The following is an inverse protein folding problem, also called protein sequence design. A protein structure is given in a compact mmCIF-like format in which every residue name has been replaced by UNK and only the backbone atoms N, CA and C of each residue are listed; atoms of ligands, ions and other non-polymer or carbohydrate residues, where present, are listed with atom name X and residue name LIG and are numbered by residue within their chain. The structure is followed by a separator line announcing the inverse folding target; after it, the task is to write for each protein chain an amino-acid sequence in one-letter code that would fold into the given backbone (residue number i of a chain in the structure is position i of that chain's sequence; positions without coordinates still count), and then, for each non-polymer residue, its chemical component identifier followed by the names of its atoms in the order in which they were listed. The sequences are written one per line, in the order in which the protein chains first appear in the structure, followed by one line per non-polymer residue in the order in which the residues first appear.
data_IF_373775588615
#
_entry.id   IF_373775588615
#
_cell.length_a   1.000
_cell.length_b   1.000
_cell.length_c   1.000
_cell.angle_alpha   90.00
_cell.angle_beta   90.00
_cell.angle_gamma   90.00
#
_symmetry.space_group_name_H-M   'P 1'
#
loop_
_entity.id
_entity.type
_entity.pdbx_description
1 polymer ?
#
# COMPACT_ATOMS: atom_id res chain seq x y z
N UNK A 1 -11.76 -102.72 -13.32
CA UNK A 1 -11.60 -102.15 -11.84
C UNK A 1 -10.96 -100.96 -12.51
N UNK A 2 -11.81 -99.47 -12.60
CA UNK A 2 -11.16 -98.22 -12.25
C UNK A 2 -11.55 -97.55 -13.90
N UNK A 3 -12.11 -96.68 -13.33
CA UNK A 3 -12.94 -95.59 -14.06
C UNK A 3 -11.85 -94.68 -14.65
N UNK A 4 -12.23 -93.84 -15.71
CA UNK A 4 -11.64 -92.72 -16.56
C UNK A 4 -12.41 -91.92 -17.80
N UNK A 5 -13.48 -91.41 -17.09
CA UNK A 5 -13.90 -90.23 -18.10
C UNK A 5 -13.32 -88.75 -17.84
N UNK A 6 -13.26 -88.16 -18.92
CA UNK A 6 -12.74 -86.99 -18.92
C UNK A 6 -13.09 -85.82 -18.63
N UNK A 7 -12.60 -84.56 -17.79
CA UNK A 7 -12.98 -83.74 -16.92
C UNK A 7 -13.96 -82.89 -17.67
N UNK A 8 -15.23 -83.04 -17.62
CA UNK A 8 -16.20 -82.32 -18.23
C UNK A 8 -16.27 -80.22 -17.77
N UNK A 9 -15.47 -79.72 -18.54
CA UNK A 9 -15.59 -78.55 -18.31
C UNK A 9 -16.79 -77.51 -18.08
N UNK A 10 -17.24 -76.82 -17.32
CA UNK A 10 -18.81 -76.48 -17.08
C UNK A 10 -18.22 -74.86 -17.55
N UNK A 11 -19.39 -74.42 -18.57
CA UNK A 11 -19.05 -72.74 -18.66
C UNK A 11 -18.97 -72.07 -17.54
N UNK A 12 -18.87 -71.55 -17.53
CA UNK A 12 -18.79 -70.67 -16.14
C UNK A 12 -19.63 -69.20 -16.41
N UNK A 13 -20.75 -69.46 -16.17
CA UNK A 13 -21.96 -68.53 -16.57
C UNK A 13 -21.86 -67.69 -15.97
N UNK A 14 -21.32 -66.74 -16.51
CA UNK A 14 -21.06 -65.12 -16.41
C UNK A 14 -22.37 -64.73 -15.72
N UNK A 15 -22.35 -64.32 -14.55
CA UNK A 15 -23.77 -63.72 -13.52
C UNK A 15 -23.72 -62.74 -14.37
N UNK A 16 -25.33 -62.67 -14.88
CA UNK A 16 -25.30 -61.10 -15.45
C UNK A 16 -25.94 -60.13 -14.22
N UNK A 17 -26.23 -60.30 -13.13
CA UNK A 17 -26.24 -59.54 -12.25
C UNK A 17 -25.08 -59.07 -11.81
N UNK A 18 -23.95 -59.57 -11.30
CA UNK A 18 -22.79 -59.14 -11.07
C UNK A 18 -21.94 -58.60 -12.32
N UNK A 19 -22.47 -58.43 -13.23
CA UNK A 19 -22.04 -57.38 -14.38
C UNK A 19 -22.37 -55.99 -14.48
N UNK A 20 -24.30 -56.23 -14.28
CA UNK A 20 -24.63 -54.86 -13.94
C UNK A 20 -24.44 -54.31 -12.61
N UNK A 21 -24.13 -54.36 -11.36
CA UNK A 21 -23.65 -54.41 -10.19
C UNK A 21 -22.15 -53.73 -10.31
N UNK A 22 -21.40 -54.13 -11.25
CA UNK A 22 -20.22 -53.53 -11.44
C UNK A 22 -20.61 -52.04 -12.27
N UNK A 23 -21.28 -51.96 -13.61
CA UNK A 23 -21.64 -50.99 -13.66
C UNK A 23 -21.90 -49.94 -13.30
N UNK A 24 -23.29 -50.51 -12.38
CA UNK A 24 -23.53 -49.60 -11.63
C UNK A 24 -22.51 -48.72 -10.77
N UNK A 25 -21.86 -49.86 -9.81
CA UNK A 25 -21.25 -48.90 -9.32
C UNK A 25 -19.62 -48.04 -9.76
N UNK A 26 -19.14 -48.52 -10.69
CA UNK A 26 -18.38 -47.80 -11.67
C UNK A 26 -19.13 -46.29 -12.09
N UNK A 27 -20.23 -46.38 -12.59
CA UNK A 27 -21.58 -45.12 -12.49
C UNK A 27 -21.38 -44.37 -11.84
N UNK A 28 -21.44 -44.92 -10.35
CA UNK A 28 -21.65 -43.84 -9.26
C UNK A 28 -20.37 -43.62 -9.26
N UNK A 29 -19.22 -44.17 -9.09
CA UNK A 29 -17.95 -43.70 -9.17
C UNK A 29 -17.41 -42.17 -9.82
N UNK A 30 -17.92 -42.30 -11.49
CA UNK A 30 -18.24 -41.71 -12.63
C UNK A 30 -18.35 -40.61 -11.65
N UNK A 31 -19.72 -40.28 -11.28
CA UNK A 31 -20.84 -39.39 -10.93
C UNK A 31 -19.88 -38.72 -9.48
N UNK A 32 -19.87 -39.15 -8.30
CA UNK A 32 -18.95 -38.77 -7.22
C UNK A 32 -17.87 -38.16 -8.18
N UNK A 33 -16.41 -38.21 -8.93
CA UNK A 33 -15.33 -37.99 -9.14
C UNK A 33 -15.75 -36.70 -10.04
N UNK A 34 -17.11 -36.37 -10.77
CA UNK A 34 -17.38 -35.61 -12.18
C UNK A 34 -17.94 -34.62 -10.98
N UNK A 35 -18.81 -34.50 -9.71
CA UNK A 35 -19.34 -33.60 -8.68
C UNK A 35 -18.09 -32.81 -8.29
N UNK A 36 -17.46 -34.02 -7.65
CA UNK A 36 -15.99 -33.26 -6.95
C UNK A 36 -15.43 -32.40 -7.52
N UNK A 37 -15.11 -32.98 -9.01
CA UNK A 37 -13.89 -31.98 -10.20
C UNK A 37 -15.01 -30.83 -10.24
N UNK A 38 -16.02 -30.47 -10.38
CA UNK A 38 -17.26 -29.69 -10.75
C UNK A 38 -17.30 -28.27 -9.47
N UNK A 39 -17.62 -28.70 -8.28
CA UNK A 39 -17.64 -28.57 -6.66
C UNK A 39 -16.00 -28.00 -6.50
N UNK A 40 -14.91 -28.57 -6.88
CA UNK A 40 -13.35 -28.00 -6.81
C UNK A 40 -13.30 -26.91 -8.25
N UNK A 41 -13.37 -26.53 -9.29
CA UNK A 41 -13.79 -25.79 -10.13
C UNK A 41 -14.27 -24.70 -9.47
N UNK A 42 -15.75 -24.85 -9.32
CA UNK A 42 -16.45 -23.72 -8.65
C UNK A 42 -16.01 -23.18 -7.50
N UNK A 43 -15.24 -23.87 -6.83
CA UNK A 43 -14.62 -23.25 -5.50
C UNK A 43 -13.76 -22.32 -5.29
N UNK A 44 -12.42 -22.58 -6.52
CA UNK A 44 -11.15 -22.57 -7.19
C UNK A 44 -11.48 -20.80 -7.77
N UNK A 45 -12.90 -20.76 -8.68
CA UNK A 45 -13.08 -19.36 -9.28
C UNK A 45 -13.69 -18.34 -8.57
N UNK A 46 -14.12 -18.96 -6.96
CA UNK A 46 -15.17 -18.11 -5.96
C UNK A 46 -14.01 -17.51 -5.06
N UNK A 47 -12.98 -18.56 -4.82
CA UNK A 47 -12.07 -17.89 -3.72
C UNK A 47 -10.48 -17.28 -4.71
N UNK A 48 -10.63 -16.97 -5.79
CA UNK A 48 -9.53 -16.04 -6.53
C UNK A 48 -10.05 -14.79 -6.87
N UNK A 49 -11.44 -14.55 -7.37
CA UNK A 49 -12.03 -13.17 -7.31
C UNK A 49 -12.51 -12.81 -5.84
N UNK A 50 -12.75 -13.68 -4.73
CA UNK A 50 -12.35 -12.99 -3.83
C UNK A 50 -10.88 -12.15 -2.85
N UNK A 51 -9.88 -13.33 -2.95
CA UNK A 51 -8.47 -12.25 -2.73
C UNK A 51 -7.95 -10.91 -3.53
N UNK A 52 -8.62 -10.86 -4.53
CA UNK A 52 -8.52 -9.84 -5.91
C UNK A 52 -9.33 -8.48 -5.36
N UNK A 53 -10.70 -8.91 -5.01
CA UNK A 53 -11.66 -8.10 -4.35
C UNK A 53 -11.08 -7.37 -2.86
N UNK A 54 -10.90 -8.66 -2.32
CA UNK A 54 -10.47 -7.96 -1.05
C UNK A 54 -9.25 -6.96 -0.84
N UNK A 55 -8.12 -7.14 -1.78
CA UNK A 55 -6.33 -6.81 -1.79
C UNK A 55 -6.79 -5.32 -2.79
N UNK A 56 -7.90 -5.40 -3.55
CA UNK A 56 -8.66 -3.99 -4.05
C UNK A 56 -9.01 -3.33 -3.36
N UNK A 57 -10.06 -3.06 -2.38
CA UNK A 57 -10.65 -2.79 -1.31
C UNK A 57 -9.62 -2.41 -0.63
N UNK A 58 -8.92 -3.06 -0.02
CA UNK A 58 -7.67 -2.62 0.95
C UNK A 58 -6.84 -1.83 0.29
N UNK A 59 -6.30 -1.69 -0.70
CA UNK A 59 -5.51 -0.56 -1.67
C UNK A 59 -6.12 0.16 -1.64
N UNK A 60 -7.74 0.40 -2.16
CA UNK A 60 -8.69 1.62 -2.15
C UNK A 60 -8.54 2.08 -0.80
N UNK A 61 -9.10 1.70 0.24
CA UNK A 61 -8.61 2.42 1.70
C UNK A 61 -7.63 3.11 1.98
N UNK A 62 -5.91 2.24 1.58
CA UNK A 62 -5.12 2.95 2.42
C UNK A 62 -4.96 3.80 1.01
N UNK A 63 -4.79 3.88 0.08
CA UNK A 63 -5.03 5.36 -0.77
C UNK A 63 -5.93 6.42 -0.63
N UNK A 64 -7.03 6.16 -0.19
CA UNK A 64 -8.22 7.11 0.53
C UNK A 64 -7.87 7.66 1.69
N UNK A 65 -7.30 7.17 2.85
CA UNK A 65 -6.00 7.20 4.26
C UNK A 65 -5.22 8.31 3.78
N UNK A 66 -4.31 7.91 2.85
CA UNK A 66 -3.17 8.38 2.60
C UNK A 66 -3.74 9.90 2.13
N UNK A 67 -4.46 9.88 1.45
CA UNK A 67 -4.94 11.50 0.51
C UNK A 67 -5.61 12.33 1.14
N UNK A 68 -6.15 11.62 2.67
CA UNK A 68 -7.16 12.59 3.24
C UNK A 68 -5.98 12.74 4.60
N UNK A 69 -4.88 12.04 4.71
CA UNK A 69 -3.73 12.66 5.46
C UNK A 69 -3.01 13.74 5.00
N UNK A 70 -2.95 13.99 3.84
CA UNK A 70 -2.19 14.46 2.91
C UNK A 70 -2.63 15.95 2.79
N UNK A 71 -4.29 15.82 2.72
CA UNK A 71 -5.06 16.98 2.44
C UNK A 71 -5.12 17.65 3.94
N UNK A 72 -4.93 17.08 5.01
CA UNK A 72 -5.04 17.25 6.69
C UNK A 72 -3.67 18.25 6.60
N UNK A 73 -2.81 17.64 6.27
CA UNK A 73 -1.24 18.10 6.75
C UNK A 73 -1.20 19.76 5.99
N UNK A 74 -1.67 19.52 4.60
CA UNK A 74 -1.61 20.85 3.97
C UNK A 74 -2.75 21.61 4.50
N UNK A 75 -4.16 21.21 4.73
CA UNK A 75 -5.22 22.09 5.66
C UNK A 75 -3.77 22.96 7.08
N UNK A 76 -3.27 22.63 7.97
CA UNK A 76 -2.95 22.58 8.70
C UNK A 76 -1.58 23.46 8.48
N UNK A 77 -0.84 23.27 7.18
CA UNK A 77 0.55 24.24 6.77
C UNK A 77 0.05 25.57 6.14
N UNK A 78 -1.35 25.70 5.15
CA UNK A 78 -1.94 26.92 5.23
C UNK A 78 -2.53 27.43 5.72
N UNK A 79 -3.28 27.21 6.90
CA UNK A 79 -4.10 27.75 7.63
C UNK A 79 -2.36 28.92 8.97
N UNK A 80 -1.38 27.73 9.08
CA UNK A 80 -0.15 28.28 9.60
C UNK A 80 0.49 29.30 8.50
N UNK A 81 0.98 29.25 7.45
CA UNK A 81 1.30 30.12 6.75
C UNK A 81 0.67 31.19 6.61
N UNK A 82 -0.43 31.57 6.35
CA UNK A 82 -1.68 32.47 6.77
C UNK A 82 -1.75 33.36 8.23
N UNK A 83 -1.06 32.55 9.11
CA UNK A 83 -1.31 33.53 10.61
C UNK A 83 -0.34 35.09 10.22
N UNK A 84 -1.04 36.02 10.78
CA UNK A 84 -0.52 37.76 10.69
C UNK A 84 0.72 37.78 11.40
N UNK A 85 1.00 37.22 12.52
CA UNK A 85 2.36 37.17 12.94
C UNK A 85 3.62 36.65 12.03
N UNK A 86 3.25 35.45 11.66
CA UNK A 86 4.38 34.71 10.90
C UNK A 86 4.47 35.02 9.45
N UNK A 87 3.58 35.75 8.84
CA UNK A 87 3.89 36.60 7.46
C UNK A 87 4.47 38.29 8.21
N UNK A 88 4.89 39.11 8.77
CA UNK A 88 5.18 39.89 9.54
C UNK A 88 6.72 39.54 9.50
N UNK A 89 6.79 38.27 10.07
CA UNK A 89 8.49 37.67 10.23
C UNK A 89 8.83 37.44 9.46
N UNK A 90 7.87 36.78 7.96
CA UNK A 90 8.64 36.82 6.62
C UNK A 90 8.67 37.92 5.83
N UNK A 91 7.43 38.79 6.06
CA UNK A 91 8.15 40.24 5.42
C UNK A 91 9.00 40.90 6.21
N UNK A 92 9.81 41.39 6.51
CA UNK A 92 10.72 41.30 7.42
C UNK A 92 11.88 40.77 6.87
N UNK A 93 12.09 40.00 6.45
CA UNK A 93 13.00 39.07 6.94
C UNK A 93 13.87 38.53 8.30
N UNK A 94 12.93 38.79 8.99
CA UNK A 94 13.21 38.45 10.83
C UNK A 94 13.78 36.46 10.39
N UNK A 95 14.89 36.15 10.78
CA UNK A 95 15.07 34.78 10.49
C UNK A 95 14.63 34.50 12.07
N UNK A 96 15.41 35.41 13.03
CA UNK A 96 15.15 34.92 14.45
C UNK A 96 13.78 34.58 14.81
N UNK A 97 12.81 35.69 14.51
CA UNK A 97 11.38 35.34 14.78
C UNK A 97 10.77 34.58 13.68
N UNK A 98 11.05 34.24 12.20
CA UNK A 98 10.50 32.97 11.71
C UNK A 98 10.95 31.39 12.00
N UNK A 99 12.31 31.36 12.55
CA UNK A 99 12.46 30.09 13.34
C UNK A 99 11.56 29.93 14.83
N UNK A 100 11.09 31.18 15.50
CA UNK A 100 10.45 30.43 16.36
C UNK A 100 8.99 30.13 16.19
N UNK A 101 8.75 30.37 14.87
CA UNK A 101 7.52 30.54 14.44
C UNK A 101 7.40 28.82 13.80
N UNK A 102 8.49 28.39 12.94
CA UNK A 102 9.02 27.05 12.50
C UNK A 102 8.71 26.23 13.93
N UNK A 103 9.16 26.54 15.00
CA UNK A 103 9.53 25.94 16.52
C UNK A 103 8.87 25.37 16.78
N UNK A 104 7.13 26.43 16.87
CA UNK A 104 5.79 26.43 17.74
C UNK A 104 5.15 25.13 16.66
N UNK A 105 5.18 25.58 15.02
CA UNK A 105 4.87 24.39 13.84
C UNK A 105 5.37 23.11 14.67
N UNK A 106 6.62 23.11 14.91
CA UNK A 106 7.34 21.48 14.76
C UNK A 106 6.85 20.92 16.68
N UNK A 107 6.80 21.81 17.50
CA UNK A 107 6.09 21.44 18.77
C UNK A 107 4.47 21.18 18.67
N UNK A 108 3.82 22.27 17.53
CA UNK A 108 2.11 21.61 17.78
C UNK A 108 2.08 20.21 16.75
N UNK A 109 2.69 19.80 16.16
CA UNK A 109 2.69 18.43 14.98
C UNK A 109 4.26 18.39 15.38
N UNK A 110 3.95 17.30 16.17
CA UNK A 110 5.14 16.35 16.54
C UNK A 110 6.03 15.27 15.32
N UNK A 111 4.97 15.10 14.44
CA UNK A 111 4.79 14.10 13.31
C UNK A 111 5.74 14.27 11.97
N UNK A 112 6.07 16.04 12.14
CA UNK A 112 6.90 16.74 11.35
C UNK A 112 8.16 16.86 11.72
N UNK A 113 9.44 16.11 11.08
CA UNK A 113 10.80 15.91 11.14
C UNK A 113 11.36 16.96 11.10
N UNK A 114 10.80 18.44 10.44
CA UNK A 114 11.20 19.75 10.25
C UNK A 114 10.40 20.76 9.38
N UNK A 115 10.85 21.90 9.90
CA UNK A 115 10.15 22.91 9.04
C UNK A 115 11.05 24.25 8.69
N UNK A 116 10.66 24.95 7.48
CA UNK A 116 11.63 25.29 6.91
C UNK A 116 11.13 26.33 6.13
N UNK A 117 11.92 27.66 5.61
CA UNK A 117 11.78 28.81 4.68
C UNK A 117 12.92 28.94 3.35
N UNK A 118 12.05 28.79 2.48
CA UNK A 118 13.05 28.82 1.55
C UNK A 118 12.41 30.19 0.69
N UNK A 119 13.16 31.29 -0.08
CA UNK A 119 12.75 32.18 -0.85
C UNK A 119 12.31 31.44 -2.22
N UNK A 120 11.75 32.83 -2.95
CA UNK A 120 11.20 32.25 -4.39
C UNK A 120 12.45 32.13 -5.28
N UNK A 121 14.20 31.48 -5.00
CA UNK A 121 14.77 31.18 -5.89
C UNK A 121 15.44 29.94 -5.02
N UNK A 122 14.56 29.65 -4.28
CA UNK A 122 14.87 28.26 -3.91
C UNK A 122 16.01 28.13 -2.90
N UNK A 123 16.23 29.47 -2.04
CA UNK A 123 17.39 29.15 -1.12
C UNK A 123 16.67 29.05 0.38
N UNK A 124 17.21 27.99 0.88
CA UNK A 124 16.71 28.23 2.38
C UNK A 124 17.26 29.03 3.10
N UNK A 125 16.60 29.62 3.82
CA UNK A 125 17.01 30.67 4.59
C UNK A 125 16.96 30.71 6.52
N UNK A 126 15.22 29.74 6.37
CA UNK A 126 15.07 29.75 8.34
C UNK A 126 14.88 28.16 8.14
N UNK A 127 15.33 27.25 9.25
CA UNK A 127 15.15 26.00 9.41
C UNK A 127 14.94 25.44 10.85
N UNK A 128 14.04 25.01 11.41
CA UNK A 128 13.66 24.35 12.67
C UNK A 128 13.59 22.65 12.46
N UNK A 129 14.15 21.64 13.36
CA UNK A 129 15.07 22.11 14.17
C UNK A 129 16.69 22.60 13.44
N UNK A 130 17.57 23.36 14.00
CA UNK A 130 18.74 23.92 13.27
C UNK A 130 19.08 22.95 12.35
N UNK A 131 19.82 22.78 11.21
CA UNK A 131 20.52 21.69 10.31
C UNK A 131 21.70 22.54 9.65
N UNK A 132 23.02 21.95 10.21
CA UNK A 132 24.47 22.74 9.68
C UNK A 132 24.26 22.69 7.97
N UNK A 133 24.77 23.94 7.47
CA UNK A 133 25.12 23.61 6.26
C UNK A 133 23.74 23.82 5.14
N UNK A 134 22.82 23.94 5.39
CA UNK A 134 21.22 23.76 4.95
C UNK A 134 21.01 25.56 4.23
N UNK A 135 21.28 25.99 5.78
CA UNK A 135 20.97 27.57 5.51
C UNK A 135 21.68 28.49 3.94
N UNK A 136 21.32 29.40 3.33
CA UNK A 136 21.71 29.93 2.50
C UNK A 136 22.63 28.81 1.07
N UNK A 137 21.88 27.90 0.98
CA UNK A 137 21.95 26.36 0.19
C UNK A 137 20.43 26.77 -0.98
N UNK A 138 20.89 26.65 -1.78
CA UNK A 138 19.60 26.28 -3.11
C UNK A 138 19.26 24.93 -3.00
N UNK A 139 18.24 24.96 -3.08
CA UNK A 139 17.76 23.75 -3.58
C UNK A 139 16.47 24.09 -4.52
N UNK A 140 16.67 24.79 -5.58
CA UNK A 140 15.71 25.08 -6.68
C UNK A 140 15.94 23.54 -7.58
N UNK A 141 16.97 22.67 -7.40
CA UNK A 141 17.18 21.37 -8.05
C UNK A 141 16.33 20.06 -7.48
N UNK A 142 15.88 20.83 -6.47
CA UNK A 142 14.28 19.45 -5.60
C UNK A 142 13.19 19.49 -6.00
N UNK A 143 12.56 18.13 -5.93
CA UNK A 143 11.60 17.76 -6.40
C UNK A 143 10.52 18.86 -6.03
N UNK A 144 10.22 19.08 -4.49
CA UNK A 144 9.59 20.05 -3.76
C UNK A 144 9.24 21.82 -4.24
N UNK A 145 10.60 22.07 -4.28
CA UNK A 145 10.56 23.37 -5.13
C UNK A 145 10.19 23.15 -6.60
N UNK A 146 10.85 22.15 -7.53
CA UNK A 146 10.25 22.00 -8.58
C UNK A 146 8.29 21.80 -8.99
N UNK A 147 8.09 21.61 -8.09
CA UNK A 147 6.69 21.18 -8.15
C UNK A 147 5.70 22.18 -7.50
N UNK A 148 6.37 23.08 -6.48
CA UNK A 148 5.21 23.90 -5.94
C UNK A 148 5.59 26.00 -7.06
N UNK A 149 7.12 25.77 -7.56
CA UNK A 149 7.31 27.31 -7.91
C UNK A 149 6.57 27.60 -9.27
N UNK A 150 5.88 26.45 -9.97
CA UNK A 150 5.23 26.78 -10.97
C UNK A 150 4.25 27.46 -10.76
N UNK A 151 2.92 26.99 -10.20
CA UNK A 151 2.01 28.09 -9.36
C UNK A 151 1.96 28.46 -8.15
N UNK A 152 2.92 27.97 -7.40
CA UNK A 152 3.07 28.61 -6.33
C UNK A 152 1.49 28.03 -5.45
N UNK A 153 0.73 27.51 -5.59
CA UNK A 153 0.20 26.51 -5.09
C UNK A 153 0.50 25.24 -3.78
N UNK A 154 -0.08 24.62 -2.96
CA UNK A 154 0.54 23.64 -1.67
C UNK A 154 0.67 22.29 -3.05
N UNK A 155 1.58 22.12 -2.65
CA UNK A 155 2.22 20.81 -3.29
C UNK A 155 2.72 19.89 -2.48
N UNK A 156 2.57 18.52 -2.80
CA UNK A 156 3.10 17.54 -1.47
C UNK A 156 4.40 16.74 -2.38
N UNK A 157 6.16 16.47 -2.51
CA UNK A 157 6.93 16.35 -3.56
C UNK A 157 6.98 14.93 -2.91
N UNK A 158 7.41 14.16 -4.16
CA UNK A 158 7.74 12.51 -3.81
C UNK A 158 9.08 12.34 -2.69
N UNK A 159 8.74 11.16 -2.48
CA UNK A 159 9.90 11.04 -1.17
C UNK A 159 11.13 10.90 -1.45
N UNK A 160 11.69 11.73 -0.22
CA UNK A 160 13.42 12.51 -1.05
C UNK A 160 14.08 12.12 0.24
N UNK A 161 15.03 11.35 0.80
CA UNK A 161 16.42 11.33 1.17
C UNK A 161 17.07 13.01 1.48
N UNK A 162 16.73 13.29 2.88
CA UNK A 162 17.23 14.37 3.80
C UNK A 162 18.60 13.98 3.92
N UNK A 163 19.62 15.06 4.08
CA UNK A 163 21.18 14.83 4.00
C UNK A 163 20.74 14.87 5.87
N UNK A 164 21.20 13.60 7.02
CA UNK A 164 21.12 13.41 8.24
C UNK A 164 20.96 14.86 9.01
N UNK A 165 20.39 15.25 9.75
CA UNK A 165 20.64 15.76 10.85
C UNK A 165 21.83 15.36 12.28
N UNK A 166 23.02 15.94 11.87
CA UNK A 166 23.89 15.46 13.07
C UNK A 166 23.49 15.71 14.30
N UNK A 167 22.87 15.07 14.71
CA UNK A 167 22.05 15.58 16.01
C UNK A 167 21.09 14.88 16.90
N UNK A 168 21.27 13.68 17.50
CA UNK A 168 20.66 12.94 18.45
C UNK A 168 21.59 12.62 19.43
N UNK A 169 22.15 13.41 20.51
CA UNK A 169 22.30 13.54 21.56
C UNK A 169 21.39 12.62 22.46
N UNK A 170 21.82 11.62 22.93
CA UNK A 170 21.04 11.20 23.92
C UNK A 170 21.24 11.43 25.47
#
# INVERSE_FOLDING_TARGET
MADSGPPVRRPRVADHRTHWALVAVSAGLVVVVTLTGLFFLRSARLEEARSLAENEAIARGVAAFIEAKEQAYLDVLVSYAGRFRFREAIERRDRAEAVVHLRQLNEAFPELDRAFLADPAGVVWAVYPDVPGVVGRSSAHRDWYQGVSPEWEPYVSEVSRTSPSRGRAR
#
